data_IF_859553607598
#
_entry.id   IF_859553607598
#
_cell.length_a   1.000
_cell.length_b   1.000
_cell.length_c   1.000
_cell.angle_alpha   90.00
_cell.angle_beta   90.00
_cell.angle_gamma   90.00
#
_symmetry.space_group_name_H-M   'P 1'
#
loop_
_entity.id
_entity.type
_entity.pdbx_description
1 polymer ?
#
# COMPACT_ATOMS: atom_id res chain seq x y z
N UNK A 1 12.63 -3.56 0.31
CA UNK A 1 14.02 -4.43 0.69
C UNK A 1 15.20 -4.01 0.10
N UNK A 2 15.23 -4.06 -1.16
CA UNK A 2 16.39 -3.16 -1.87
C UNK A 2 16.88 -2.20 -1.69
N UNK A 3 16.18 -1.02 -1.71
CA UNK A 3 16.83 0.32 -1.05
C UNK A 3 16.92 0.44 -0.28
N UNK A 4 16.62 -0.57 0.98
CA UNK A 4 17.34 -0.66 2.47
C UNK A 4 18.90 -1.53 2.45
N UNK A 5 18.62 -2.38 2.10
CA UNK A 5 19.78 -3.14 1.63
C UNK A 5 20.94 -2.14 1.06
N UNK A 6 20.63 -1.75 0.08
CA UNK A 6 21.68 -1.09 -0.75
C UNK A 6 21.72 0.33 0.31
N UNK A 7 21.35 0.57 0.91
CA UNK A 7 21.49 1.53 1.82
C UNK A 7 22.72 1.35 3.31
N UNK A 8 22.68 0.03 3.17
CA UNK A 8 23.12 -0.94 4.15
C UNK A 8 22.55 -1.43 5.51
N UNK A 9 21.45 -1.46 5.34
CA UNK A 9 20.65 -2.36 6.52
C UNK A 9 20.64 -3.32 6.23
N UNK A 10 20.31 -4.33 7.53
CA UNK A 10 20.42 -5.28 7.84
C UNK A 10 18.53 -5.68 7.84
N UNK A 11 18.19 -6.78 6.93
CA UNK A 11 16.58 -6.82 6.71
C UNK A 11 16.10 -8.13 6.88
N UNK A 12 15.47 -8.42 7.58
CA UNK A 12 14.18 -9.50 7.98
C UNK A 12 13.11 -9.20 7.05
N UNK A 13 12.60 -10.17 6.21
CA UNK A 13 11.52 -10.33 5.28
C UNK A 13 10.18 -11.11 6.12
N UNK A 14 9.43 -10.60 6.15
CA UNK A 14 8.34 -11.82 6.42
C UNK A 14 6.82 -11.91 5.47
N UNK A 15 6.55 -12.95 4.81
CA UNK A 15 5.85 -13.55 3.86
C UNK A 15 5.43 -14.76 4.04
N UNK A 16 4.01 -15.03 3.82
CA UNK A 16 3.48 -16.38 3.61
C UNK A 16 3.60 -16.93 2.40
N UNK A 17 3.78 -16.25 1.16
CA UNK A 17 3.89 -16.49 0.12
C UNK A 17 2.34 -17.44 -0.21
N UNK A 18 1.03 -16.53 0.50
CA UNK A 18 -0.47 -17.38 -0.23
C UNK A 18 -0.37 -17.52 -1.88
N UNK A 19 -1.18 -18.58 -2.54
CA UNK A 19 -1.82 -18.28 -3.40
C UNK A 19 -2.91 -17.64 -3.67
N UNK A 20 -3.52 -16.24 -3.26
CA UNK A 20 -4.48 -15.21 -3.67
C UNK A 20 -3.96 -14.67 -5.20
N UNK A 21 -2.44 -14.92 -5.45
CA UNK A 21 -2.15 -14.80 -7.03
C UNK A 21 -1.12 -15.79 -7.16
N UNK A 22 -0.42 -16.07 -8.23
CA UNK A 22 0.33 -17.08 -8.74
C UNK A 22 1.87 -16.80 -7.99
N UNK A 23 1.71 -18.03 -7.05
CA UNK A 23 3.40 -17.69 -5.86
C UNK A 23 4.36 -17.30 -6.88
N UNK A 24 4.59 -17.50 -8.28
CA UNK A 24 6.15 -17.58 -9.38
C UNK A 24 6.33 -16.11 -9.23
N UNK A 25 5.60 -15.32 -9.59
CA UNK A 25 6.02 -13.62 -9.14
C UNK A 25 6.50 -13.32 -7.69
N UNK A 26 5.76 -14.24 -6.65
CA UNK A 26 6.48 -13.52 -5.28
C UNK A 26 8.04 -14.07 -5.07
N UNK A 27 8.26 -15.77 -5.54
CA UNK A 27 9.19 -16.09 -5.31
C UNK A 27 10.49 -15.08 -6.63
N UNK A 28 9.85 -15.08 -7.42
CA UNK A 28 10.76 -14.06 -8.83
C UNK A 28 11.48 -12.35 -7.96
N UNK A 29 10.41 -12.41 -7.23
CA UNK A 29 10.74 -11.16 -6.11
C UNK A 29 11.68 -11.27 -5.15
N UNK A 30 11.62 -12.40 -4.58
CA UNK A 30 12.39 -12.68 -3.25
C UNK A 30 13.65 -13.50 -4.10
N UNK A 31 14.06 -13.87 -5.29
CA UNK A 31 15.12 -14.44 -5.84
C UNK A 31 16.11 -13.10 -6.06
N UNK A 32 15.62 -11.89 -6.52
CA UNK A 32 16.07 -10.43 -6.41
C UNK A 32 17.06 -10.26 -5.11
N UNK A 33 16.48 -10.87 -3.91
CA UNK A 33 17.44 -10.23 -2.64
C UNK A 33 17.86 -11.59 -1.52
N UNK A 34 17.30 -12.40 -2.21
CA UNK A 34 17.34 -14.00 -1.24
C UNK A 34 19.05 -13.80 -0.87
N UNK A 35 19.80 -14.05 -1.99
CA UNK A 35 21.22 -13.82 -1.63
C UNK A 35 22.01 -13.18 -0.88
N UNK A 36 21.53 -11.96 -0.47
CA UNK A 36 21.60 -10.78 -0.18
C UNK A 36 22.60 -11.47 1.19
N UNK A 37 24.25 -10.90 1.89
CA UNK A 37 23.90 -11.61 3.30
C UNK A 37 23.55 -10.76 4.31
N UNK A 38 23.23 -9.38 4.09
CA UNK A 38 22.13 -8.66 5.08
C UNK A 38 20.64 -9.05 4.86
N UNK A 39 20.35 -10.06 4.76
CA UNK A 39 18.93 -10.48 4.28
C UNK A 39 18.64 -11.53 5.16
N UNK A 40 17.56 -11.62 5.51
CA UNK A 40 16.97 -13.34 5.81
C UNK A 40 15.16 -13.06 5.71
N UNK A 41 14.90 -14.33 5.25
CA UNK A 41 13.68 -14.28 5.03
C UNK A 41 12.97 -15.18 5.77
N UNK A 42 11.65 -15.25 6.43
CA UNK A 42 10.66 -16.09 6.72
C UNK A 42 9.57 -16.13 6.49
N UNK A 43 9.23 -17.35 6.09
CA UNK A 43 8.23 -18.05 4.95
C UNK A 43 6.88 -18.08 6.64
N UNK A 44 6.36 -17.05 7.03
CA UNK A 44 5.40 -17.08 7.76
C UNK A 44 4.09 -16.40 7.60
N UNK A 45 3.23 -16.59 8.16
CA UNK A 45 1.58 -16.05 8.07
C UNK A 45 1.59 -15.13 9.34
N UNK A 46 1.53 -13.63 9.43
CA UNK A 46 1.11 -12.96 10.21
C UNK A 46 -0.14 -13.08 11.20
N UNK A 47 -1.42 -13.83 10.76
CA UNK A 47 -2.33 -14.93 11.96
C UNK A 47 -1.38 -15.84 12.82
N UNK A 48 -0.31 -16.38 12.15
CA UNK A 48 0.71 -16.97 13.42
C UNK A 48 1.32 -16.28 14.08
N UNK A 49 0.33 -16.87 15.55
CA UNK A 49 0.86 -15.63 16.76
C UNK A 49 2.26 -15.93 17.37
N UNK A 50 2.52 -17.14 17.46
CA UNK A 50 3.90 -18.05 17.89
C UNK A 50 4.91 -17.78 16.71
N UNK A 51 4.80 -18.00 15.72
CA UNK A 51 5.75 -17.27 14.75
C UNK A 51 6.31 -16.22 14.27
N UNK A 52 5.36 -15.41 14.94
CA UNK A 52 5.73 -13.60 15.06
C UNK A 52 6.32 -13.30 16.05
N UNK A 53 5.80 -13.92 17.15
CA UNK A 53 6.35 -13.69 18.96
C UNK A 53 8.00 -14.16 18.36
N UNK A 54 8.21 -15.36 17.97
CA UNK A 54 9.65 -15.61 17.40
C UNK A 54 10.35 -15.01 16.76
N UNK A 55 9.97 -14.46 15.24
CA UNK A 55 10.45 -13.87 14.79
C UNK A 55 10.92 -12.31 15.32
N UNK A 56 10.32 -11.51 16.29
CA UNK A 56 10.07 -10.50 16.60
C UNK A 56 11.54 -10.68 18.21
N UNK A 57 11.47 -12.00 19.04
CA UNK A 57 12.67 -11.87 19.90
C UNK A 57 13.90 -12.74 19.39
N UNK A 58 14.02 -13.31 18.36
CA UNK A 58 15.10 -13.69 17.36
C UNK A 58 15.86 -12.52 16.92
N UNK A 59 15.25 -12.12 15.95
CA UNK A 59 15.73 -10.79 14.76
C UNK A 59 15.98 -9.08 15.47
N UNK A 60 15.04 -9.36 16.54
CA UNK A 60 15.29 -7.96 17.50
C UNK A 60 15.24 -6.60 16.39
N UNK A 61 14.18 -6.43 15.29
CA UNK A 61 14.48 -5.25 14.85
C UNK A 61 14.23 -3.83 15.39
N UNK A 62 14.80 -2.90 14.96
CA UNK A 62 14.55 -1.17 15.44
C UNK A 62 13.46 -0.93 15.09
N UNK A 63 13.44 -1.25 14.10
CA UNK A 63 12.05 -0.50 13.01
C UNK A 63 11.29 -1.51 11.87
N UNK A 64 9.68 -1.26 11.97
CA UNK A 64 9.00 -2.23 11.52
C UNK A 64 8.61 -1.72 9.83
N UNK A 65 8.09 -2.14 8.66
CA UNK A 65 7.23 -1.59 7.76
C UNK A 65 6.65 -3.00 7.67
N UNK A 66 5.35 -2.85 7.98
CA UNK A 66 3.99 -3.64 7.79
C UNK A 66 3.42 -3.10 6.54
N UNK A 67 4.06 -3.88 5.29
CA UNK A 67 3.30 -3.50 4.13
C UNK A 67 2.01 -4.94 3.99
N UNK A 68 2.36 -5.97 4.75
CA UNK A 68 1.38 -7.57 4.45
C UNK A 68 0.04 -7.24 4.92
N UNK A 69 -0.68 -7.82 3.77
CA UNK A 69 -2.14 -7.73 4.10
C UNK A 69 -2.85 -8.50 3.16
N UNK A 70 -4.13 -9.23 3.81
CA UNK A 70 -4.99 -9.55 2.47
C UNK A 70 -5.59 -8.32 1.80
N UNK A 71 -5.08 -8.13 0.58
CA UNK A 71 -5.72 -6.83 -0.38
C UNK A 71 -6.63 -7.31 -1.64
N UNK A 72 -7.40 -5.59 -2.01
CA UNK A 72 -8.85 -6.02 -3.01
C UNK A 72 -9.73 -5.94 -2.49
N UNK A 73 -10.62 -4.74 -2.79
CA UNK A 73 -11.64 -4.50 -2.81
C UNK A 73 -12.91 -5.61 -2.84
N UNK A 74 -12.52 -6.11 -3.83
CA UNK A 74 -13.65 -7.10 -4.36
C UNK A 74 -13.57 -8.50 -3.85
N UNK A 75 -12.48 -9.07 -3.35
CA UNK A 75 -12.22 -10.40 -2.93
C UNK A 75 -12.68 -10.13 -1.64
N UNK A 76 -12.60 -9.01 -0.80
CA UNK A 76 -13.05 -8.58 0.52
C UNK A 76 -14.76 -8.82 0.42
N UNK A 77 -15.44 -8.42 -0.99
CA UNK A 77 -16.48 -9.06 -0.94
C UNK A 77 -16.97 -10.75 -0.52
N UNK A 78 -16.28 -11.37 -1.44
CA UNK A 78 -16.54 -12.44 -1.18
C UNK A 78 -16.03 -13.48 -0.61
N UNK A 79 -14.53 -12.67 0.15
CA UNK A 79 -14.02 -13.99 1.13
C UNK A 79 -13.39 -12.75 2.23
N UNK A 80 -14.82 -11.79 3.44
CA UNK A 80 -14.68 -10.92 4.66
C UNK A 80 -13.57 -11.54 5.93
N UNK A 81 -13.47 -12.98 5.63
CA UNK A 81 -12.73 -13.61 6.92
C UNK A 81 -11.36 -13.94 6.76
N UNK A 82 -10.39 -13.48 5.45
CA UNK A 82 -9.20 -13.52 5.22
C UNK A 82 -9.09 -12.12 5.51
N UNK A 83 -9.87 -11.16 5.10
CA UNK A 83 -9.49 -9.78 5.77
C UNK A 83 -9.22 -9.37 7.20
N UNK A 84 -10.17 -10.42 8.30
CA UNK A 84 -10.55 -10.24 9.54
C UNK A 84 -8.90 -11.12 9.93
N UNK A 85 -8.69 -12.19 9.47
CA UNK A 85 -7.50 -12.86 9.99
C UNK A 85 -5.91 -12.27 9.45
N UNK A 86 -5.80 -11.78 8.23
CA UNK A 86 -4.78 -11.08 8.04
C UNK A 86 -4.60 -9.59 8.42
N UNK A 87 -5.35 -8.96 8.44
CA UNK A 87 -5.42 -7.46 8.71
C UNK A 87 -5.66 -7.31 10.39
N UNK A 88 -6.73 -7.70 10.62
CA UNK A 88 -6.98 -7.28 12.05
C UNK A 88 -6.26 -7.87 12.45
N UNK A 89 -6.71 -9.30 13.29
CA UNK A 89 -5.60 -10.54 13.61
C UNK A 89 -3.36 -10.33 13.68
N UNK A 90 -3.51 -10.81 12.44
CA UNK A 90 -1.84 -10.53 11.78
C UNK A 90 -1.48 -8.93 12.28
N UNK A 91 -2.42 -8.35 12.16
CA UNK A 91 -1.64 -6.64 12.83
C UNK A 91 -1.36 -6.76 14.55
N UNK A 92 -2.96 -7.36 14.99
CA UNK A 92 -2.06 -7.69 16.16
C UNK A 92 -1.14 -7.65 16.90
N UNK A 93 -0.71 -8.70 15.86
CA UNK A 93 0.63 -9.70 16.22
C UNK A 93 1.60 -8.94 16.16
N UNK A 94 1.56 -7.96 15.06
CA UNK A 94 2.46 -6.77 14.66
C UNK A 94 2.45 -5.97 16.08
N UNK A 95 1.78 -5.66 16.27
CA UNK A 95 1.75 -4.48 17.24
C UNK A 95 2.27 -5.06 18.74
N UNK A 96 1.51 -6.24 19.07
CA UNK A 96 2.40 -6.92 20.01
C UNK A 96 4.06 -7.19 20.13
N UNK A 97 4.44 -7.77 18.81
CA UNK A 97 5.88 -7.88 18.59
C UNK A 97 6.63 -6.75 19.12
N UNK A 98 5.79 -5.60 18.51
CA UNK A 98 6.33 -4.10 18.36
C UNK A 98 6.80 -3.35 19.86
N UNK A 99 5.26 -3.72 20.71
CA UNK A 99 5.80 -3.45 22.45
C UNK A 99 6.83 -4.34 22.82
N UNK A 100 6.74 -5.62 22.87
CA UNK A 100 7.47 -6.36 23.27
C UNK A 100 8.66 -6.48 23.35
N UNK A 101 9.34 -5.77 22.07
CA UNK A 101 10.43 -5.87 21.77
C UNK A 101 11.45 -4.26 21.91
N UNK A 102 10.21 -3.22 22.22
CA UNK A 102 11.40 -2.19 22.19
C UNK A 102 11.26 -1.78 21.10
N UNK A 103 10.70 -1.60 19.91
CA UNK A 103 10.34 -1.09 18.47
C UNK A 103 10.52 0.82 18.80
N UNK A 104 11.69 1.31 17.90
CA UNK A 104 11.59 2.46 17.85
C UNK A 104 9.87 2.93 16.61
N UNK A 105 9.67 2.48 15.87
CA UNK A 105 8.73 2.79 15.01
C UNK A 105 8.23 2.00 14.20
N UNK A 106 7.24 1.91 14.26
CA UNK A 106 6.14 0.98 13.41
C UNK A 106 5.56 1.56 12.49
N UNK A 107 5.78 1.83 11.08
CA UNK A 107 5.43 2.23 9.41
C UNK A 107 4.08 1.27 9.43
N UNK A 108 2.94 1.80 9.01
CA UNK A 108 2.05 0.22 8.12
C UNK A 108 1.48 0.92 6.92
N UNK A 109 0.67 -0.04 6.33
CA UNK A 109 0.19 0.13 5.18
C UNK A 109 -1.40 0.31 5.50
N UNK A 110 -2.15 1.66 5.44
CA UNK A 110 -3.39 1.83 5.47
C UNK A 110 -3.64 2.20 3.94
N UNK A 111 -4.78 2.58 3.47
CA UNK A 111 -5.12 2.75 2.20
C UNK A 111 -6.79 3.61 1.72
N UNK A 112 -6.29 4.04 0.89
CA UNK A 112 -7.22 5.48 0.45
C UNK A 112 -8.80 4.89 0.29
N UNK A 113 -9.04 3.45 0.36
CA UNK A 113 -9.94 3.08 0.47
C UNK A 113 -10.57 3.44 1.81
N UNK A 114 -10.46 3.85 3.14
CA UNK A 114 -10.66 4.27 4.19
C UNK A 114 -11.37 5.51 4.12
N UNK A 115 -11.80 6.30 3.15
CA UNK A 115 -12.50 7.45 2.54
C UNK A 115 -13.63 7.10 2.42
N UNK A 116 -13.90 6.13 1.76
CA UNK A 116 -15.10 5.26 1.62
C UNK A 116 -16.44 6.06 1.30
N UNK A 117 -16.99 6.06 1.99
CA UNK A 117 -18.65 7.47 1.26
C UNK A 117 -18.23 8.79 0.92
N UNK A 118 -16.75 9.15 1.31
CA UNK A 118 -16.32 10.37 1.11
C UNK A 118 -15.94 11.07 -0.25
N UNK A 119 -16.88 12.48 -0.59
CA UNK A 119 -17.18 12.71 -2.06
C UNK A 119 -16.39 13.89 -2.53
N UNK A 120 -15.74 14.80 -0.92
CA UNK A 120 -14.87 16.07 -0.86
C UNK A 120 -13.27 15.56 -1.35
N UNK A 121 -13.01 15.96 -2.81
CA UNK A 121 -11.55 15.88 -3.16
C UNK A 121 -11.04 17.44 -3.11
N UNK A 122 -9.80 17.24 -3.28
CA UNK A 122 -8.72 15.70 -2.76
C UNK A 122 -9.17 15.56 -1.75
N UNK A 123 -8.80 14.45 -1.02
CA UNK A 123 -8.95 13.41 0.22
C UNK A 123 -8.10 14.10 1.16
N UNK A 124 -8.06 14.35 2.43
CA UNK A 124 -7.32 15.05 3.16
C UNK A 124 -7.43 13.83 4.57
N UNK A 125 -6.15 13.97 4.82
CA UNK A 125 -6.08 12.79 6.09
C UNK A 125 -7.03 13.49 7.64
N UNK A 126 -7.11 14.61 7.56
CA UNK A 126 -7.99 15.16 8.30
C UNK A 126 -9.91 15.61 8.28
N UNK A 127 -9.95 14.81 6.94
CA UNK A 127 -11.46 14.45 7.14
C UNK A 127 -11.70 13.03 8.02
N UNK A 128 -12.86 13.09 8.35
CA UNK A 128 -13.64 11.87 9.20
C UNK A 128 -13.74 10.34 7.89
N UNK A 129 -13.37 9.52 8.54
CA UNK A 129 -13.33 8.16 7.66
C UNK A 129 -14.11 7.18 8.09
N UNK A 130 -15.37 7.22 8.71
CA UNK A 130 -16.39 6.05 9.84
C UNK A 130 -17.25 5.43 8.83
N UNK A 131 -17.52 5.92 7.43
CA UNK A 131 -18.12 5.01 6.86
C UNK A 131 -17.70 4.33 5.62
N UNK A 132 -16.77 2.83 5.49
CA UNK A 132 -16.09 2.66 4.83
C UNK A 132 -16.80 1.43 4.00
N UNK A 133 -16.80 1.68 2.52
CA UNK A 133 -17.26 0.92 1.94
C UNK A 133 -17.05 -0.57 1.21
N UNK A 134 -16.27 -1.31 2.24
CA UNK A 134 -15.94 -2.47 1.88
C UNK A 134 -15.76 -2.98 3.29
N UNK A 135 -15.09 -4.16 3.85
CA UNK A 135 -14.48 -4.96 4.38
C UNK A 135 -13.34 -4.72 4.47
N UNK A 136 -12.44 -4.72 3.32
CA UNK A 136 -10.59 -4.35 3.48
C UNK A 136 -10.80 -2.84 4.05
N UNK A 137 -12.19 -1.87 3.43
CA UNK A 137 -11.50 -0.43 3.90
C UNK A 137 -11.86 -0.48 5.49
N UNK A 138 -12.57 -1.43 6.20
CA UNK A 138 -13.02 -1.42 7.46
C UNK A 138 -11.71 -1.35 8.08
N UNK A 139 -11.09 -2.77 7.47
CA UNK A 139 -10.06 -3.74 8.20
C UNK A 139 -8.56 -2.70 7.96
N UNK A 140 -8.13 -2.17 7.30
CA UNK A 140 -7.20 -0.68 7.61
C UNK A 140 -7.61 0.24 7.93
N UNK A 141 -8.70 0.26 8.08
CA UNK A 141 -9.17 1.55 9.54
C UNK A 141 -8.97 1.33 10.73
N UNK A 142 -9.37 -0.07 11.09
CA UNK A 142 -9.10 -0.72 12.15
C UNK A 142 -7.81 -0.81 12.26
N UNK A 143 -6.58 -0.87 11.62
CA UNK A 143 -5.41 -0.44 11.91
C UNK A 143 -5.16 0.43 12.27
N UNK A 144 -5.29 1.47 11.63
CA UNK A 144 -5.07 3.01 12.18
C UNK A 144 -5.76 3.61 13.52
N UNK A 145 -6.80 2.57 14.25
CA UNK A 145 -7.82 2.82 15.48
C UNK A 145 -6.93 1.93 16.62
N UNK A 146 -6.55 0.94 15.87
CA UNK A 146 -5.59 -0.09 16.84
C UNK A 146 -3.93 0.30 17.37
N UNK A 147 -3.53 1.18 16.04
CA UNK A 147 -2.03 1.71 16.42
C UNK A 147 -2.23 3.01 16.79
N UNK A 148 -3.21 3.72 17.08
CA UNK A 148 -3.48 4.47 17.95
C UNK A 148 -3.26 4.33 19.01
N UNK A 149 -4.31 3.22 19.77
CA UNK A 149 -4.43 3.11 21.25
C UNK A 149 -2.96 1.76 21.91
N UNK A 150 -2.48 1.50 20.97
CA UNK A 150 -0.73 1.02 21.05
C UNK A 150 0.04 2.21 21.32
N UNK A 151 -0.24 3.20 20.61
CA UNK A 151 0.32 4.78 20.70
C UNK A 151 0.52 5.37 22.08
N UNK A 152 -1.10 5.58 22.41
CA UNK A 152 -1.24 5.61 23.35
C UNK A 152 -1.65 4.99 25.05
N UNK A 153 -1.34 3.77 25.20
CA UNK A 153 -1.27 3.10 26.16
C UNK A 153 0.31 2.51 26.20
N UNK A 154 1.11 2.43 25.42
CA UNK A 154 2.12 1.99 25.01
C UNK A 154 3.41 3.02 24.72
N UNK A 155 3.37 3.98 24.59
CA UNK A 155 3.91 4.95 23.65
C UNK A 155 4.79 4.70 22.36
N UNK A 156 4.12 3.57 21.75
CA UNK A 156 4.97 3.01 20.21
C UNK A 156 4.47 4.01 19.54
N UNK A 157 5.57 4.54 18.77
CA UNK A 157 5.69 5.43 17.95
C UNK A 157 5.47 4.57 16.23
N UNK A 158 4.33 4.73 15.55
CA UNK A 158 3.48 4.42 14.77
C UNK A 158 3.09 5.24 13.88
N UNK A 159 3.36 5.14 12.62
CA UNK A 159 2.72 6.11 11.54
C UNK A 159 2.22 5.39 10.25
N UNK A 160 0.78 5.50 10.48
CA UNK A 160 -0.23 5.02 8.94
C UNK A 160 0.14 5.64 7.73
N UNK A 161 0.36 4.91 6.26
CA UNK A 161 0.43 5.26 5.41
C UNK A 161 -1.15 5.40 4.41
N UNK A 162 -2.07 5.99 4.06
CA UNK A 162 -2.98 5.73 3.52
C UNK A 162 -2.50 5.94 1.95
N UNK A 163 -2.30 4.42 0.93
CA UNK A 163 -1.87 4.29 -0.22
C UNK A 163 -2.88 4.42 -1.08
N UNK A 164 -2.43 5.63 -2.02
CA UNK A 164 -3.70 5.10 -3.29
C UNK A 164 -3.05 4.65 -4.16
N UNK A 165 -3.14 4.71 -5.54
CA UNK A 165 -3.17 3.61 -6.53
C UNK A 165 -1.99 3.81 -7.06
N UNK A 166 -0.90 2.68 -6.20
CA UNK A 166 1.03 2.25 -6.80
C UNK A 166 0.47 1.64 -8.29
N UNK A 167 1.59 1.74 -9.12
CA UNK A 167 1.61 1.03 -10.08
C UNK A 167 3.01 0.92 -10.05
N UNK A 168 3.78 -0.46 -11.19
CA UNK A 168 5.26 -0.32 -11.26
C UNK A 168 5.66 -1.52 -11.70
N UNK A 169 7.19 -2.04 -12.06
CA UNK A 169 7.35 -3.11 -12.30
C UNK A 169 6.90 -3.72 -11.51
N UNK A 170 7.27 -5.82 -11.21
CA UNK A 170 7.03 -6.13 -10.16
C UNK A 170 5.82 -6.09 -9.50
N UNK A 171 4.42 -5.14 -10.24
CA UNK A 171 3.15 -5.34 -9.33
C UNK A 171 2.07 -5.84 -9.06
N UNK A 172 1.34 -6.15 -8.22
CA UNK A 172 0.17 -6.94 -8.15
C UNK A 172 -0.02 -7.58 -9.61
N UNK A 173 -0.23 -8.75 -10.06
CA UNK A 173 -1.23 -9.44 -11.74
C UNK A 173 -2.59 -8.96 -11.52
N UNK A 174 -2.92 -9.05 -10.46
CA UNK A 174 -4.71 -8.36 -9.92
C UNK A 174 -4.85 -7.11 -10.48
N UNK A 175 -3.82 -6.20 -10.48
CA UNK A 175 -4.10 -4.69 -11.04
C UNK A 175 -4.55 -4.44 -12.27
N UNK A 176 -4.95 -3.27 -12.65
CA UNK A 176 -5.59 -2.71 -13.72
C UNK A 176 -4.49 -2.79 -15.08
N UNK A 177 -3.04 -2.35 -14.46
CA UNK A 177 -2.07 -2.12 -15.10
C UNK A 177 -1.82 -3.46 -15.78
N UNK A 178 -1.35 -4.45 -14.96
CA UNK A 178 -0.90 -5.85 -15.53
C UNK A 178 -2.07 -6.49 -16.06
N UNK A 179 -3.43 -6.65 -15.45
CA UNK A 179 -4.62 -6.94 -16.71
C UNK A 179 -4.37 -6.65 -17.95
N UNK A 180 -4.34 -5.37 -17.98
CA UNK A 180 -4.84 -4.98 -19.11
C UNK A 180 -3.40 -4.86 -20.38
N UNK A 181 -2.35 -4.89 -19.83
CA UNK A 181 -0.99 -5.44 -20.53
C UNK A 181 -0.88 -6.84 -20.72
N UNK A 182 -1.06 -7.60 -19.79
CA UNK A 182 -1.78 -8.87 -20.34
C UNK A 182 -2.77 -9.46 -21.39
N UNK A 183 -3.85 -8.46 -21.50
CA UNK A 183 -5.23 -8.62 -22.20
C UNK A 183 -4.55 -8.16 -23.50
N UNK A 184 -4.04 -7.09 -23.93
CA UNK A 184 -3.84 -6.13 -25.26
C UNK A 184 -2.33 -7.43 -25.87
N UNK A 185 -1.47 -7.71 -25.01
CA UNK A 185 -0.46 -8.67 -25.66
C UNK A 185 -1.10 -10.00 -26.18
N UNK A 186 -1.73 -10.53 -25.39
CA UNK A 186 -2.94 -12.01 -26.20
C UNK A 186 -3.84 -11.46 -27.35
N UNK A 187 -4.06 -10.22 -27.46
CA UNK A 187 -5.37 -9.59 -28.26
C UNK A 187 -6.44 -10.03 -27.94
N UNK A 188 -6.89 -10.02 -26.78
CA UNK A 188 -7.92 -9.83 -26.16
C UNK A 188 -8.67 -8.59 -25.58
N UNK A 189 -9.72 -8.44 -25.70
CA UNK A 189 -10.25 -7.32 -25.07
C UNK A 189 -9.92 -6.80 -23.16
N UNK A 190 -9.81 -5.69 -23.37
CA UNK A 190 -9.76 -5.25 -21.72
C UNK A 190 -11.37 -4.63 -21.31
N UNK A 191 -11.40 -5.12 -19.87
CA UNK A 191 -12.89 -4.40 -19.39
C UNK A 191 -12.14 -2.82 -18.65
N UNK A 192 -13.39 -2.20 -19.08
CA UNK A 192 -13.15 -0.56 -18.86
C UNK A 192 -14.55 -0.54 -17.79
N UNK A 193 -14.32 -0.30 -16.22
CA UNK A 193 -15.47 -0.23 -16.24
C UNK A 193 -15.59 1.35 -15.89
N UNK A 194 -17.35 1.27 -15.34
CA UNK A 194 -17.78 3.18 -15.28
C UNK A 194 -17.26 3.18 -16.35
N UNK A 195 -17.60 2.97 -17.72
CA UNK A 195 -17.52 3.40 -19.20
C UNK A 195 -16.59 4.05 -19.27
N UNK A 196 -15.57 3.75 -18.55
CA UNK A 196 -14.26 4.25 -18.58
C UNK A 196 -14.00 5.92 -17.54
N UNK A 197 -14.74 6.19 -17.21
CA UNK A 197 -15.27 7.51 -16.53
C UNK A 197 -14.72 7.79 -15.27
N UNK A 198 -13.34 7.19 -14.90
CA UNK A 198 -12.91 6.75 -13.56
C UNK A 198 -11.38 7.64 -13.81
N UNK A 199 -10.80 8.56 -12.29
CA UNK A 199 -10.29 9.13 -12.42
C UNK A 199 -9.21 8.46 -11.02
N UNK A 200 -8.33 8.37 -11.56
CA UNK A 200 -7.28 7.82 -10.29
C UNK A 200 -5.55 8.28 -10.39
N UNK A 201 -5.67 9.06 -8.86
CA UNK A 201 -4.09 9.17 -8.18
C UNK A 201 -3.36 8.17 -8.26
N UNK A 202 -1.94 7.37 -9.68
CA UNK A 202 -1.23 6.45 -9.46
C UNK A 202 -0.05 7.60 -9.45
N UNK A 203 0.38 6.38 -8.34
CA UNK A 203 1.99 6.69 -8.24
C UNK A 203 2.81 5.39 -8.01
N UNK A 204 3.87 6.08 -9.13
CA UNK A 204 4.71 5.01 -9.21
C UNK A 204 5.60 4.32 -7.98
N UNK A 205 6.35 3.16 -8.01
CA UNK A 205 6.60 2.79 -6.97
C UNK A 205 7.50 2.79 -6.60
N UNK A 206 8.50 3.44 -6.85
CA UNK A 206 9.95 3.92 -6.34
C UNK A 206 9.48 5.33 -6.07
N UNK A 207 8.92 6.10 -6.47
CA UNK A 207 8.05 7.37 -5.62
C UNK A 207 7.79 6.92 -3.80
N UNK A 208 6.90 5.44 -4.11
CA UNK A 208 6.62 5.22 -2.90
C UNK A 208 7.74 4.48 -2.19
N UNK A 209 7.88 4.04 -2.36
CA UNK A 209 9.34 3.71 -1.78
C UNK A 209 10.19 4.12 -0.68
N UNK A 210 10.39 5.52 -1.52
CA UNK A 210 11.05 6.59 -1.07
C UNK A 210 10.60 7.26 -0.22
N UNK A 211 9.20 7.52 0.15
CA UNK A 211 7.99 7.96 0.76
C UNK A 211 8.02 7.04 1.88
N UNK A 212 8.09 5.70 2.00
CA UNK A 212 8.33 5.00 3.04
C UNK A 212 9.19 5.05 3.52
N UNK A 213 10.37 4.87 3.13
CA UNK A 213 11.84 5.19 3.72
C UNK A 213 12.10 6.54 4.65
N UNK A 214 11.39 7.35 3.89
CA UNK A 214 11.50 8.69 4.71
C UNK A 214 10.59 9.02 5.99
N UNK A 215 9.09 8.28 5.38
CA UNK A 215 8.71 8.36 7.24
C UNK A 215 9.53 7.44 8.15
N UNK A 216 9.65 6.05 7.66
CA UNK A 216 10.55 5.04 8.68
C UNK A 216 11.75 5.54 9.40
N UNK A 217 12.29 7.02 8.56
CA UNK A 217 13.21 7.12 9.35
C UNK A 217 12.85 8.54 10.68
N UNK A 218 11.34 8.91 10.52
CA UNK A 218 11.57 10.05 11.16
C UNK A 218 10.22 9.61 12.03
N UNK A 219 10.51 8.76 13.50
CA UNK A 219 9.05 8.67 13.88
C UNK A 219 8.53 9.26 14.44
N UNK A 220 6.90 9.27 14.42
CA UNK A 220 5.81 10.18 14.70
C UNK A 220 5.63 10.88 16.69
N UNK A 221 5.92 11.76 16.39
CA UNK A 221 6.22 12.62 17.72
C UNK A 221 4.26 13.18 17.84
N UNK A 222 3.97 13.28 19.37
CA UNK A 222 3.05 13.80 19.72
C UNK A 222 2.58 15.25 19.37
N UNK A 223 1.45 15.28 18.66
CA UNK A 223 1.31 17.02 18.48
C UNK A 223 0.90 17.59 19.78
N UNK A 224 1.83 18.21 20.46
CA UNK A 224 1.08 18.94 21.67
C UNK A 224 0.10 20.26 21.27
N UNK A 225 -0.62 20.45 20.40
CA UNK A 225 -1.63 21.37 19.97
C UNK A 225 -2.72 20.57 20.01
N UNK A 226 -3.11 19.16 19.98
CA UNK A 226 -3.92 18.41 19.84
C UNK A 226 -4.92 19.01 20.74
N UNK A 227 -6.09 18.97 20.50
CA UNK A 227 -7.23 19.47 21.28
C UNK A 227 -8.85 17.98 20.75
N UNK A 228 -8.64 17.73 22.05
CA UNK A 228 -9.47 16.80 22.40
C UNK A 228 -11.08 16.73 22.27
N UNK A 229 -11.73 18.34 22.21
CA UNK A 229 -12.95 18.65 21.85
C UNK A 229 -12.89 19.07 20.46
N UNK A 230 -11.86 19.20 19.37
CA UNK A 230 -11.64 19.30 17.98
C UNK A 230 -10.70 18.43 17.56
N UNK A 231 -10.77 17.03 17.87
CA UNK A 231 -9.93 15.76 17.14
C UNK A 231 -9.76 16.10 15.62
N UNK A 232 -8.88 16.43 15.65
CA UNK A 232 -7.79 16.14 14.42
C UNK A 232 -7.97 14.32 14.10
N UNK A 233 -7.98 14.43 12.92
CA UNK A 233 -7.91 12.69 12.39
C UNK A 233 -6.72 11.76 11.90
N UNK A 234 -5.86 13.15 11.59
CA UNK A 234 -4.56 12.32 10.96
C UNK A 234 -3.27 12.50 12.00
N UNK A 235 -3.95 13.18 13.34
CA UNK A 235 -2.84 13.46 14.75
C UNK A 235 -3.72 13.17 15.74
N UNK A 236 -2.45 13.28 16.84
CA UNK A 236 -2.54 13.08 18.30
C UNK A 236 -1.59 13.47 19.42
N UNK A 237 -2.39 13.53 20.57
CA UNK A 237 -1.44 14.27 21.90
C UNK A 237 -0.52 12.92 21.65
N UNK A 238 -0.54 12.03 21.35
CA UNK A 238 0.27 10.85 21.64
C UNK A 238 1.45 10.38 20.32
N UNK A 239 2.17 9.50 19.77
CA UNK A 239 3.07 9.84 18.60
C UNK A 239 2.62 8.76 17.81
N UNK A 240 1.42 9.49 17.13
CA UNK A 240 0.70 8.48 16.10
C UNK A 240 0.47 9.73 14.91
N UNK A 241 0.82 9.24 13.83
CA UNK A 241 0.35 10.12 12.52
C UNK A 241 -0.33 8.86 11.58
N UNK A 242 -0.99 9.71 10.95
CA UNK A 242 -1.34 9.08 9.31
C UNK A 242 -1.30 10.15 8.21
N UNK A 243 -0.61 9.61 7.16
CA UNK A 243 -0.19 10.52 5.93
C UNK A 243 -1.30 9.90 4.68
N UNK A 244 -1.55 10.66 3.89
CA UNK A 244 -1.63 10.15 2.48
C UNK A 244 -0.24 10.05 1.86
N UNK A 245 -0.16 8.63 0.92
CA UNK A 245 0.69 9.09 0.22
C UNK A 245 0.44 8.64 -1.21
N UNK A 246 0.03 9.29 -2.20
CA UNK A 246 0.01 9.42 -3.54
C UNK A 246 0.90 10.43 -4.51
N UNK A 247 0.41 10.86 -5.75
CA UNK A 247 1.16 11.52 -6.34
C UNK A 247 0.68 13.02 -6.25
N UNK A 248 -0.62 13.49 -6.05
CA UNK A 248 -1.50 14.49 -6.40
C UNK A 248 -1.47 15.14 -7.82
N UNK A 249 -1.85 14.00 -8.49
CA UNK A 249 -1.95 14.27 -9.66
C UNK A 249 -2.64 13.28 -10.62
N UNK A 250 -4.08 12.96 -10.39
CA UNK A 250 -5.34 12.36 -10.93
C UNK A 250 -5.23 12.11 -12.51
N UNK A 251 -5.53 11.08 -12.90
CA UNK A 251 -5.32 10.99 -14.25
C UNK A 251 -6.44 9.77 -14.58
N UNK A 252 -7.28 10.59 -16.06
CA UNK A 252 -7.84 10.01 -16.28
C UNK A 252 -8.00 8.51 -16.74
N UNK A 253 -8.66 7.57 -16.81
CA UNK A 253 -8.59 5.91 -16.46
C UNK A 253 -8.39 5.63 -18.65
N UNK A 254 -8.72 6.60 -19.19
CA UNK A 254 -8.51 6.91 -20.59
C UNK A 254 -7.25 6.85 -21.51
N UNK A 255 -6.71 7.95 -20.20
CA UNK A 255 -5.49 8.63 -20.59
C UNK A 255 -4.18 7.66 -20.38
N UNK A 256 -4.64 6.82 -19.24
CA UNK A 256 -3.57 5.41 -18.66
C UNK A 256 -3.29 4.64 -19.69
N UNK A 257 -4.74 4.23 -19.97
CA UNK A 257 -4.89 3.56 -21.14
C UNK A 257 -4.24 3.76 -22.39
N UNK A 258 -4.04 5.11 -22.63
CA UNK A 258 -3.91 5.29 -24.15
C UNK A 258 -2.07 5.51 -23.92
N UNK A 259 -1.57 5.79 -22.58
CA UNK A 259 -0.04 5.50 -22.48
C UNK A 259 0.12 4.37 -22.26
N UNK A 260 -0.37 3.40 -21.69
CA UNK A 260 -0.11 1.68 -21.94
C UNK A 260 -0.63 1.62 -23.71
N UNK A 261 -1.32 1.89 -24.64
CA UNK A 261 -1.04 1.62 -25.60
C UNK A 261 0.07 1.77 -26.31
N UNK A 262 -0.07 3.05 -26.21
CA UNK A 262 1.47 3.59 -26.89
C UNK A 262 2.77 2.79 -26.39
N UNK A 263 2.81 2.80 -24.96
CA UNK A 263 4.22 1.94 -24.82
C UNK A 263 4.49 0.84 -24.94
N UNK A 264 3.27 -0.06 -24.93
CA UNK A 264 3.11 -1.34 -26.19
C UNK A 264 2.82 -1.24 -27.48
N UNK A 265 3.16 -0.10 -28.31
CA UNK A 265 3.16 -0.16 -29.78
C UNK A 265 1.93 -0.90 -30.00
N UNK A 266 0.65 -0.90 -29.40
CA UNK A 266 -0.67 -1.67 -29.57
C UNK A 266 -1.74 -1.34 -29.57
N UNK A 267 -3.11 -1.13 -30.31
CA UNK A 267 -4.03 -0.40 -29.19
C UNK A 267 -5.14 -2.08 -28.57
N UNK A 268 -6.15 -1.15 -27.58
CA UNK A 268 -6.93 -2.10 -27.24
C UNK A 268 -7.78 -2.49 -27.57
N UNK A 269 -8.47 -3.54 -28.07
CA UNK A 269 -9.99 -4.24 -27.66
C UNK A 269 -10.38 -3.32 -26.58
N UNK A 270 -11.74 -2.96 -26.22
CA UNK A 270 -12.42 -2.04 -25.07
C UNK A 270 -13.49 -2.49 -25.08
N UNK A 271 -13.78 -3.41 -24.06
CA UNK A 271 -15.26 -3.56 -23.45
C UNK A 271 -15.42 -2.63 -22.00
N UNK A 272 -16.79 -2.04 -22.59
CA UNK A 272 -17.24 -0.96 -21.81
C UNK A 272 -18.08 -1.16 -20.81
N UNK A 273 -18.08 -1.46 -19.53
CA UNK A 273 -18.39 -1.65 -18.81
C UNK A 273 -19.63 -0.63 -17.27
N UNK A 274 -20.91 -1.01 -16.75
CA UNK A 274 -21.01 -0.29 -15.91
C UNK A 274 -20.17 -0.40 -14.38
N UNK A 275 -20.20 0.69 -13.67
CA UNK A 275 -19.48 1.13 -12.40
C UNK A 275 -19.35 -0.47 -11.48
N UNK A 276 -18.32 -0.95 -10.90
CA UNK A 276 -18.66 -1.96 -9.85
C UNK A 276 -19.03 -1.74 -8.50
N UNK A 277 -19.92 -2.68 -8.05
CA UNK A 277 -19.84 -2.83 -6.45
C UNK A 277 -18.91 -2.47 -5.73
N UNK A 278 -18.61 -1.16 -4.96
CA UNK A 278 -17.81 -1.05 -3.84
C UNK A 278 -16.59 0.03 -4.52
N UNK A 279 -16.63 0.18 -6.17
CA UNK A 279 -15.70 0.84 -6.35
C UNK A 279 -16.09 1.84 -6.18
N UNK A 280 -15.19 3.82 -6.28
CA UNK A 280 -15.23 4.40 -6.38
C UNK A 280 -14.87 5.19 -7.81
N UNK A 281 -15.66 6.72 -7.91
CA UNK A 281 -15.38 7.28 -9.83
C UNK A 281 -14.01 7.73 -9.59
N UNK A 282 -13.38 8.55 -8.36
CA UNK A 282 -12.66 9.22 -8.26
C UNK A 282 -11.80 8.81 -7.05
N UNK A 283 -10.26 8.81 -7.58
CA UNK A 283 -9.50 8.99 -5.97
C UNK A 283 -8.37 10.23 -6.51
N UNK A 284 -8.41 11.35 -5.43
CA UNK A 284 -7.23 12.17 -5.55
C UNK A 284 -6.58 12.67 -4.06
N UNK A 285 -5.43 12.26 -3.92
CA UNK A 285 -4.93 12.03 -2.61
C UNK A 285 -4.19 14.02 -2.51
N UNK A 286 -4.91 14.29 -1.32
CA UNK A 286 -4.11 15.63 -0.65
C UNK A 286 -2.96 15.07 0.16
N UNK A 287 -1.65 15.63 -0.52
CA UNK A 287 -0.31 14.51 0.11
C UNK A 287 0.12 16.04 0.82
N UNK A 288 -0.20 16.90 1.19
CA UNK A 288 1.05 18.15 1.55
C UNK A 288 1.68 18.05 2.82
N UNK A 289 0.71 17.63 3.94
CA UNK A 289 1.45 17.18 5.53
C UNK A 289 2.76 15.71 5.24
N UNK A 290 2.58 15.16 3.97
CA UNK A 290 3.43 14.19 3.91
C UNK A 290 4.84 15.10 3.28
N UNK A 291 4.05 16.12 2.37
CA UNK A 291 5.73 16.98 1.51
C UNK A 291 6.09 17.91 2.63
N UNK A 292 5.45 18.09 3.63
CA UNK A 292 5.57 19.53 4.32
C UNK A 292 6.60 18.46 5.34
N UNK A 293 6.33 17.53 5.57
CA UNK A 293 6.98 17.12 7.11
C UNK A 293 8.23 16.23 6.39
N UNK A 294 8.39 16.23 5.21
CA UNK A 294 9.24 15.01 4.63
C UNK A 294 10.55 15.48 3.71
N UNK A 295 9.72 16.60 3.36
CA UNK A 295 10.75 17.31 2.27
C UNK A 295 10.57 16.52 0.92
N UNK A 296 9.40 15.87 0.17
CA UNK A 296 9.50 15.15 -0.59
C UNK A 296 8.46 14.95 -1.52
N UNK A 297 8.22 14.94 -2.61
CA UNK A 297 6.80 14.95 -3.49
C UNK A 297 7.43 13.84 -4.62
N UNK A 298 6.48 13.35 -4.81
CA UNK A 298 6.42 12.47 -5.92
C UNK A 298 6.81 12.93 -6.94
N UNK A 299 7.73 12.83 -8.18
CA UNK A 299 7.88 13.41 -9.38
C UNK A 299 7.42 12.13 -11.13
N UNK A 300 7.33 11.18 -10.62
CA UNK A 300 7.62 10.02 -11.86
C UNK A 300 5.97 10.66 -12.41
N UNK A 301 6.46 10.85 -13.69
CA UNK A 301 5.19 10.88 -14.99
C UNK A 301 4.71 9.57 -14.96
N UNK A 302 3.25 9.83 -15.55
CA UNK A 302 2.90 8.49 -15.77
C UNK A 302 2.93 7.40 -16.51
N UNK A 303 3.54 8.49 -18.22
CA UNK A 303 4.10 7.82 -19.14
C UNK A 303 5.24 6.97 -18.80
N UNK A 304 6.26 7.95 -18.15
CA UNK A 304 7.80 7.21 -17.69
C UNK A 304 7.33 5.96 -16.65
N UNK A 305 6.56 5.79 -15.89
CA UNK A 305 5.97 4.53 -15.34
C UNK A 305 5.54 3.41 -15.62
N UNK A 306 4.88 3.51 -16.75
CA UNK A 306 4.18 2.99 -17.68
C UNK A 306 4.97 1.93 -18.36
N UNK A 307 6.31 2.74 -19.26
CA UNK A 307 7.03 2.68 -19.92
C UNK A 307 8.34 1.76 -19.34
N UNK A 308 8.68 1.99 -17.81
CA UNK A 308 9.48 1.19 -17.20
C UNK A 308 8.96 -0.28 -16.42
N UNK A 309 7.49 -0.04 -16.80
CA UNK A 309 6.15 -1.50 -16.17
C UNK A 309 6.24 -2.47 -17.49
N UNK A 310 6.24 -1.97 -18.57
CA UNK A 310 6.21 -2.42 -20.17
C UNK A 310 7.57 -3.17 -20.19
N UNK A 311 8.59 -2.59 -19.94
CA UNK A 311 9.80 -3.12 -20.26
C UNK A 311 10.11 -4.22 -19.23
N UNK A 312 9.49 -3.69 -18.07
CA UNK A 312 9.78 -4.91 -17.20
C UNK A 312 8.85 -6.38 -17.52
N UNK A 313 7.54 -5.80 -18.06
CA UNK A 313 7.01 -7.29 -18.10
C UNK A 313 7.26 -8.10 -18.88
N UNK A 314 7.78 -7.40 -20.91
CA UNK A 314 7.99 -8.04 -21.39
C UNK A 314 9.31 -8.75 -21.11
N UNK A 315 10.62 -8.01 -20.39
CA UNK A 315 11.69 -8.66 -20.32
C UNK A 315 10.88 -10.23 -19.20
N UNK A 316 10.47 -9.90 -18.32
CA UNK A 316 10.27 -10.93 -16.87
C UNK A 316 9.45 -12.22 -17.73
N UNK A 317 7.95 -11.91 -18.72
CA UNK A 317 7.69 -12.68 -19.62
C UNK A 317 7.76 -13.12 -20.66
N UNK A 318 9.21 -12.87 -21.01
CA UNK A 318 9.64 -12.71 -23.08
C UNK A 318 8.68 -12.51 -24.03
N UNK A 319 7.88 -11.31 -23.98
CA UNK A 319 7.05 -11.14 -24.68
C UNK A 319 7.30 -9.62 -25.33
#
# INVERSE_FOLDING_TARGET
TLRLLARGDTVVGIDNHNNYYDPAIKEARLDRFIGHPSYKHLRVDLADREAIEEAFSTHRPKRVVNLAAQAGVRYSIENPLAYINSNIVGFAHILEGCRHNGIEHLVYASSSSVYGANTKTPFSVHQNVDHPLSTYAASKKSNELMAHAYSNIYGLPTTGLRFFTVYGPWGRPDMALFLFTKAILANEPIKVFNYGKHRRDFTYIDDIVEGIIRTLDNPATPNLKWNSDQPDSATSNVPWRVYNIGNNQPVELMDYIAALEKALGKQAAKELLPLQTGDVPETYADVDDLVEQFDYKPNTSVEDGISHFVSWYRDYFKV
#
